data_IF_806809369497
#
_entry.id   IF_806809369497
#
_cell.length_a   1.000
_cell.length_b   1.000
_cell.length_c   1.000
_cell.angle_alpha   90.00
_cell.angle_beta   90.00
_cell.angle_gamma   90.00
#
_symmetry.space_group_name_H-M   'P 1'
#
loop_
_entity.id
_entity.type
_entity.pdbx_description
1 polymer ?
#
# COMPACT_ATOMS: atom_id res chain seq x y z
N UNK A 1 -51.52 12.32 3.11
CA UNK A 1 -50.59 12.11 2.85
C UNK A 1 -49.76 13.21 3.71
N UNK A 2 -49.49 12.48 5.00
CA UNK A 2 -48.62 13.11 5.61
C UNK A 2 -47.00 13.90 5.02
N UNK A 3 -46.66 15.02 4.57
CA UNK A 3 -45.38 15.50 4.01
C UNK A 3 -44.38 14.96 5.07
N UNK A 4 -43.54 14.17 4.11
CA UNK A 4 -42.35 13.14 4.89
C UNK A 4 -41.44 14.34 5.55
N UNK A 5 -41.00 13.88 7.00
CA UNK A 5 -40.64 14.82 7.39
C UNK A 5 -38.95 14.50 7.23
N UNK A 6 -38.49 15.96 6.50
CA UNK A 6 -36.85 15.09 6.21
C UNK A 6 -35.87 16.02 7.43
N UNK A 7 -35.39 15.44 8.43
CA UNK A 7 -34.62 15.61 9.11
C UNK A 7 -33.33 15.80 8.42
N UNK A 8 -32.11 16.89 8.94
CA UNK A 8 -30.77 17.37 8.32
C UNK A 8 -29.86 17.18 9.60
N UNK A 9 -29.08 16.29 9.00
CA UNK A 9 -27.62 16.27 10.04
C UNK A 9 -26.25 16.86 9.16
N UNK A 10 -25.56 17.75 10.07
CA UNK A 10 -24.27 17.93 9.26
C UNK A 10 -23.06 18.03 10.30
N UNK A 11 -22.12 17.53 10.17
CA UNK A 11 -20.68 17.46 11.09
C UNK A 11 -19.77 18.08 10.16
N UNK A 12 -19.26 19.13 11.15
CA UNK A 12 -17.75 19.55 10.74
C UNK A 12 -16.86 18.65 11.55
N UNK A 13 -15.50 18.40 10.69
CA UNK A 13 -14.39 17.79 10.79
C UNK A 13 -13.33 18.69 10.61
N UNK A 14 -12.84 19.27 12.04
CA UNK A 14 -10.80 19.73 11.80
C UNK A 14 -10.35 18.82 10.67
N UNK A 15 -9.48 19.26 9.74
CA UNK A 15 -8.96 18.83 8.81
C UNK A 15 -7.50 17.97 9.55
N UNK A 16 -7.16 18.98 10.56
CA UNK A 16 -5.60 18.58 11.14
C UNK A 16 -5.45 17.98 12.75
N UNK A 17 -6.77 18.25 13.28
CA UNK A 17 -7.15 17.56 14.78
C UNK A 17 -8.26 16.49 14.65
N UNK A 18 -8.20 16.44 13.68
CA UNK A 18 -9.86 15.13 13.64
C UNK A 18 -11.37 15.77 14.46
N UNK A 19 -10.67 17.06 15.24
CA UNK A 19 -11.94 16.99 16.24
C UNK A 19 -13.52 17.06 15.66
N UNK A 20 -14.53 16.80 16.06
CA UNK A 20 -15.92 16.92 15.24
C UNK A 20 -16.63 17.96 16.08
N UNK A 21 -17.72 18.86 15.23
CA UNK A 21 -18.54 19.67 15.61
C UNK A 21 -19.79 19.16 15.01
N UNK A 22 -20.52 19.17 15.70
CA UNK A 22 -22.18 18.78 15.23
C UNK A 22 -22.59 20.16 14.61
N UNK A 23 -22.93 20.31 13.62
CA UNK A 23 -23.76 21.46 13.15
C UNK A 23 -25.15 21.30 12.83
N UNK A 24 -25.69 20.41 12.50
CA UNK A 24 -26.65 20.30 12.63
C UNK A 24 -27.27 18.49 13.15
N UNK A 25 -28.22 18.52 13.80
CA UNK A 25 -28.33 17.43 14.89
C UNK A 25 -29.95 16.71 14.35
N UNK A 26 -29.83 17.45 12.86
CA UNK A 26 -31.63 16.64 12.37
C UNK A 26 -32.77 17.13 12.95
N UNK A 27 -32.52 18.84 13.59
CA UNK A 27 -33.43 19.89 14.19
C UNK A 27 -34.36 20.47 12.61
N UNK A 28 -33.06 20.46 11.31
CA UNK A 28 -33.39 21.20 10.12
C UNK A 28 -34.08 20.29 9.33
N UNK A 29 -35.07 20.90 8.55
CA UNK A 29 -35.48 20.84 7.29
C UNK A 29 -35.10 21.54 6.17
N UNK A 30 -35.68 20.65 5.06
CA UNK A 30 -34.99 20.98 3.75
C UNK A 30 -35.89 22.88 3.31
N UNK A 31 -35.10 23.31 2.71
CA UNK A 31 -35.54 24.91 2.67
C UNK A 31 -35.96 25.09 0.77
N UNK A 32 -35.17 24.07 -0.02
CA UNK A 32 -35.96 24.21 -1.56
C UNK A 32 -35.79 22.45 -2.27
N UNK A 33 -36.57 22.61 -3.43
CA UNK A 33 -36.43 21.42 -3.79
C UNK A 33 -35.44 22.11 -5.45
N UNK A 34 -34.49 21.12 -5.76
CA UNK A 34 -34.52 20.88 -6.90
C UNK A 34 -35.19 20.74 -8.18
N UNK A 35 -35.13 21.47 -8.90
CA UNK A 35 -36.25 21.60 -10.28
C UNK A 35 -35.76 20.11 -11.09
N UNK A 36 -37.17 19.61 -11.31
CA UNK A 36 -37.01 18.17 -12.18
C UNK A 36 -36.30 17.00 -11.62
N UNK A 37 -35.62 17.37 -10.78
CA UNK A 37 -34.60 15.90 -10.11
C UNK A 37 -35.29 14.96 -8.51
N UNK A 38 -36.34 15.87 -8.12
CA UNK A 38 -37.40 15.22 -6.59
C UNK A 38 -36.17 15.52 -5.84
N UNK A 39 -35.24 16.13 -5.51
CA UNK A 39 -34.33 16.33 -4.56
C UNK A 39 -34.64 17.76 -3.99
N UNK A 40 -34.60 17.44 -2.24
CA UNK A 40 -34.77 18.50 -1.40
C UNK A 40 -33.85 18.63 -0.86
N UNK A 41 -33.21 20.37 -0.71
CA UNK A 41 -31.53 20.87 -0.15
C UNK A 41 -31.71 21.67 0.80
N UNK A 42 -31.21 21.80 1.54
CA UNK A 42 -31.14 23.32 2.71
C UNK A 42 -29.35 23.82 2.99
N UNK A 43 -29.03 24.89 2.30
CA UNK A 43 -27.84 25.52 2.23
C UNK A 43 -27.49 26.06 3.49
N UNK A 44 -26.02 25.36 3.90
CA UNK A 44 -25.44 25.92 5.19
C UNK A 44 -24.24 27.07 4.65
N UNK A 45 -24.74 28.07 4.99
CA UNK A 45 -23.66 28.98 4.32
C UNK A 45 -22.40 29.68 5.19
N UNK A 46 -21.98 29.01 6.27
CA UNK A 46 -21.00 29.40 6.76
C UNK A 46 -20.06 28.38 7.01
N UNK A 47 -19.80 27.85 5.66
CA UNK A 47 -19.07 26.45 5.60
C UNK A 47 -17.18 26.99 5.50
N UNK A 48 -16.71 27.24 6.83
CA UNK A 48 -14.96 27.41 6.47
C UNK A 48 -14.71 26.10 5.59
N UNK A 49 -14.36 25.93 4.23
CA UNK A 49 -13.84 24.64 3.61
C UNK A 49 -12.20 24.76 3.82
N UNK A 50 -11.48 25.71 4.03
CA UNK A 50 -10.05 25.53 4.29
C UNK A 50 -9.70 24.88 5.79
N UNK A 51 -10.68 25.18 6.62
CA UNK A 51 -10.70 24.66 8.35
C UNK A 51 -11.09 23.15 8.30
N UNK A 52 -12.11 22.79 7.76
CA UNK A 52 -13.28 22.08 8.02
C UNK A 52 -13.25 20.62 6.69
N UNK A 53 -13.61 19.59 6.88
CA UNK A 53 -14.33 18.34 6.26
C UNK A 53 -15.70 18.49 6.48
N UNK A 54 -16.95 18.95 5.67
CA UNK A 54 -18.35 18.23 5.96
C UNK A 54 -18.90 17.26 5.79
N UNK A 55 -19.45 16.64 6.74
CA UNK A 55 -20.48 15.32 6.50
C UNK A 55 -21.64 15.77 6.55
N UNK A 56 -22.39 15.47 5.44
CA UNK A 56 -24.28 15.53 5.59
C UNK A 56 -24.85 14.40 5.58
N UNK A 57 -26.05 14.71 6.33
CA UNK A 57 -26.89 12.91 6.34
C UNK A 57 -28.12 13.45 6.67
N UNK A 58 -29.17 13.06 5.87
CA UNK A 58 -30.89 12.78 6.12
C UNK A 58 -31.54 12.16 6.49
N UNK A 59 -31.91 12.04 7.65
CA UNK A 59 -33.49 10.92 8.31
C UNK A 59 -34.83 11.50 7.66
N UNK A 60 -35.68 10.77 6.82
CA UNK A 60 -36.49 10.47 6.46
C UNK A 60 -37.55 9.25 7.42
N UNK A 61 -38.44 10.16 7.98
CA UNK A 61 -39.79 9.44 8.65
C UNK A 61 -41.37 9.53 7.62
N UNK A 62 -41.27 8.42 7.69
CA UNK A 62 -42.94 8.32 7.45
C UNK A 62 -43.20 8.03 5.85
N UNK A 63 -41.98 7.85 5.12
CA UNK A 63 -42.74 7.01 3.43
C UNK A 63 -41.98 5.42 3.52
N UNK A 64 -43.43 4.97 2.88
CA UNK A 64 -43.20 3.68 2.91
C UNK A 64 -42.48 3.21 1.87
N UNK A 65 -41.94 4.21 0.92
CA UNK A 65 -41.11 3.86 -0.12
C UNK A 65 -40.28 4.66 -0.18
N UNK A 66 -38.74 4.65 -0.19
CA UNK A 66 -37.71 5.65 -0.41
C UNK A 66 -37.19 4.96 -2.23
N UNK A 67 -37.17 6.04 -2.69
CA UNK A 67 -35.91 5.70 -3.36
C UNK A 67 -34.69 5.31 -3.54
N UNK A 68 -34.26 4.32 -4.02
CA UNK A 68 -33.29 3.10 -2.98
C UNK A 68 -31.84 3.73 -3.46
N UNK A 69 -31.82 5.00 -3.94
CA UNK A 69 -30.25 5.52 -4.07
C UNK A 69 -30.12 6.66 -2.83
N UNK A 70 -30.15 6.13 -1.93
CA UNK A 70 -28.84 6.94 -0.71
C UNK A 70 -27.67 7.69 -1.18
N UNK A 71 -27.49 8.94 -1.66
CA UNK A 71 -26.63 9.88 -1.88
C UNK A 71 -26.05 10.12 -0.49
N UNK A 72 -25.34 8.95 0.23
CA UNK A 72 -24.09 9.66 1.24
C UNK A 72 -22.95 10.11 0.41
N UNK A 73 -22.38 11.08 0.23
CA UNK A 73 -21.14 12.35 -0.76
C UNK A 73 -21.25 13.37 0.08
N UNK A 74 -19.83 13.35 0.19
CA UNK A 74 -19.77 15.03 0.76
C UNK A 74 -19.85 15.72 -0.68
N UNK A 75 -20.54 17.00 -0.24
CA UNK A 75 -20.34 18.10 -1.24
C UNK A 75 -18.98 19.06 -1.05
N UNK A 76 -18.22 18.32 -1.52
CA UNK A 76 -16.67 19.69 -1.36
C UNK A 76 -16.89 20.35 -2.86
N UNK A 77 -16.65 21.82 -3.37
CA UNK A 77 -16.06 22.42 -4.23
C UNK A 77 -14.65 22.19 -3.85
N UNK A 78 -14.04 21.30 -4.12
CA UNK A 78 -12.89 21.19 -4.18
C UNK A 78 -12.62 20.01 -5.34
N UNK A 79 -12.33 19.96 -6.45
CA UNK A 79 -12.18 19.12 -7.28
C UNK A 79 -10.87 18.08 -7.19
N UNK A 80 -10.87 18.07 -6.15
CA UNK A 80 -10.01 17.00 -5.23
C UNK A 80 -10.11 16.55 -3.76
N UNK A 81 -11.45 16.08 -3.29
CA UNK A 81 -11.46 15.29 -2.22
C UNK A 81 -10.10 14.24 -1.85
N UNK A 82 -9.04 14.63 -1.40
CA UNK A 82 -8.65 13.73 -1.27
C UNK A 82 -8.97 13.09 -0.04
N UNK A 83 -9.61 11.71 -0.18
CA UNK A 83 -9.36 11.21 0.83
C UNK A 83 -8.07 10.76 2.25
N UNK A 84 -7.25 11.40 2.43
CA UNK A 84 -6.50 11.47 3.35
C UNK A 84 -6.81 10.31 4.39
N UNK A 85 -7.33 8.95 3.83
CA UNK A 85 -6.56 7.71 4.78
C UNK A 85 -5.18 8.17 4.25
N UNK A 86 -3.97 7.62 5.20
CA UNK A 86 -2.51 7.41 4.77
C UNK A 86 -2.49 6.31 3.81
N UNK A 87 -2.97 6.48 2.50
CA UNK A 87 -2.46 6.20 1.23
C UNK A 87 -1.18 6.56 1.27
N UNK A 88 -0.56 5.65 1.70
CA UNK A 88 0.82 5.48 1.25
C UNK A 88 0.73 5.20 -0.06
N UNK A 89 0.60 6.03 -1.16
CA UNK A 89 0.75 6.07 -2.79
C UNK A 89 1.83 4.88 -2.25
N UNK A 90 1.61 3.52 -2.33
CA UNK A 90 2.88 2.55 -3.11
C UNK A 90 2.34 2.83 -4.56
N UNK A 91 3.31 3.78 -4.92
CA UNK A 91 3.34 3.37 -6.50
C UNK A 91 4.42 2.28 -6.89
N UNK A 92 3.78 1.30 -6.54
CA UNK A 92 4.47 -0.29 -7.16
C UNK A 92 5.06 -0.17 -8.11
N UNK A 93 6.17 0.25 -8.19
CA UNK A 93 7.00 0.29 -9.83
C UNK A 93 7.75 -1.33 -9.59
N UNK A 94 7.08 -2.43 -9.08
CA UNK A 94 7.10 -3.63 -9.36
C UNK A 94 5.91 -4.05 -9.71
N UNK A 95 4.83 -3.45 -10.21
CA UNK A 95 3.54 -3.70 -10.50
C UNK A 95 3.98 -4.32 -11.99
N UNK A 96 3.66 -5.53 -12.17
CA UNK A 96 3.92 -6.44 -13.43
C UNK A 96 5.21 -7.21 -13.69
N UNK A 97 6.40 -7.32 -12.80
CA UNK A 97 7.57 -8.35 -13.10
C UNK A 97 7.48 -9.52 -12.50
N UNK A 98 7.59 -10.10 -13.76
CA UNK A 98 7.90 -11.65 -12.92
C UNK A 98 9.30 -11.79 -13.10
N UNK A 99 9.56 -12.13 -11.39
CA UNK A 99 11.47 -12.30 -11.52
C UNK A 99 11.42 -14.23 -11.43
N UNK A 100 12.19 -14.12 -12.60
CA UNK A 100 12.37 -15.91 -12.63
C UNK A 100 14.06 -15.20 -12.51
N UNK A 101 14.36 -16.27 -11.23
CA UNK A 101 15.86 -16.87 -11.14
C UNK A 101 16.56 -18.07 -11.37
N UNK A 102 17.96 -18.38 -11.75
CA UNK A 102 18.10 -19.93 -12.20
C UNK A 102 19.01 -20.17 -10.69
N UNK A 103 18.81 -21.12 -10.03
CA UNK A 103 19.39 -22.44 -9.42
C UNK A 103 20.48 -22.31 -9.46
N UNK A 104 21.94 -22.05 -8.89
CA UNK A 104 23.42 -22.53 -8.85
C UNK A 104 24.23 -21.36 -9.51
N UNK A 105 23.13 -19.78 -9.82
CA UNK A 105 24.58 -18.37 -10.40
C UNK A 105 23.78 -17.47 -9.76
N UNK A 106 25.16 -16.72 -9.32
CA UNK A 106 25.05 -15.51 -8.97
C UNK A 106 23.29 -14.77 -9.25
N UNK A 107 22.00 -14.46 -8.21
CA UNK A 107 21.10 -13.55 -8.91
C UNK A 107 21.86 -12.46 -8.77
N UNK A 108 20.98 -11.56 -9.86
CA UNK A 108 20.69 -10.09 -10.06
C UNK A 108 19.65 -9.78 -10.32
N UNK A 109 19.28 -9.28 -9.15
CA UNK A 109 17.59 -8.51 -9.77
C UNK A 109 17.63 -7.42 -9.18
N UNK A 110 17.32 -6.51 -10.19
CA UNK A 110 17.25 -5.11 -10.64
C UNK A 110 15.69 -4.56 -10.58
N UNK A 111 15.55 -3.90 -9.42
CA UNK A 111 14.13 -3.28 -8.98
C UNK A 111 14.06 -1.81 -9.34
N UNK A 112 13.61 -1.25 -10.06
CA UNK A 112 13.35 0.55 -10.21
C UNK A 112 11.79 0.99 -9.41
N UNK A 113 12.47 2.61 -9.88
CA UNK A 113 11.17 2.83 -9.56
C UNK A 113 10.38 3.30 -8.13
N UNK A 114 10.82 2.46 -7.20
CA UNK A 114 10.34 2.37 -5.40
C UNK A 114 9.66 3.51 -5.12
N UNK A 115 9.63 4.73 -5.23
CA UNK A 115 9.38 5.40 -5.01
C UNK A 115 11.10 6.47 -4.47
N UNK A 116 11.07 7.81 -3.95
CA UNK A 116 11.82 7.96 -3.06
C UNK A 116 11.99 7.14 -1.80
N UNK A 117 13.36 6.29 -1.37
CA UNK A 117 13.67 5.90 -0.80
C UNK A 117 14.53 6.17 0.32
N UNK A 118 14.79 7.99 0.00
CA UNK A 118 16.38 8.32 1.05
C UNK A 118 16.30 8.32 2.50
N UNK A 119 14.80 8.24 3.03
CA UNK A 119 13.96 8.27 4.36
C UNK A 119 14.26 6.97 5.17
N UNK A 120 14.37 5.91 4.78
CA UNK A 120 14.86 4.59 4.60
C UNK A 120 16.14 3.99 5.00
N UNK A 121 16.37 4.23 6.35
CA UNK A 121 17.97 3.30 6.68
C UNK A 121 17.90 1.71 6.48
N UNK A 122 17.02 1.05 6.54
CA UNK A 122 17.09 -0.44 6.00
C UNK A 122 15.55 -0.43 5.03
N UNK A 123 16.50 -1.26 4.20
CA UNK A 123 15.44 -1.77 2.85
C UNK A 123 15.03 -3.32 3.11
N UNK A 124 14.26 -3.70 3.34
CA UNK A 124 13.92 -5.53 3.31
C UNK A 124 13.70 -6.04 1.99
N UNK A 125 13.76 -6.55 1.24
CA UNK A 125 13.46 -7.81 -0.18
C UNK A 125 12.78 -9.15 0.55
N UNK A 126 12.05 -9.73 0.88
CA UNK A 126 11.69 -10.85 1.24
C UNK A 126 11.08 -11.37 0.05
N UNK A 127 11.33 -12.89 -0.10
CA UNK A 127 10.78 -14.07 -0.72
C UNK A 127 10.01 -15.35 0.30
N UNK A 128 8.33 -15.50 0.29
CA UNK A 128 7.91 -16.52 1.04
C UNK A 128 6.98 -17.36 -0.15
N UNK A 129 6.80 -18.28 0.62
CA UNK A 129 6.28 -19.46 -0.24
C UNK A 129 4.51 -19.06 -0.06
N UNK A 130 3.94 -18.52 1.23
CA UNK A 130 2.31 -18.11 1.29
C UNK A 130 3.36 -16.40 2.68
N UNK A 131 2.44 -15.67 2.34
CA UNK A 131 2.42 -14.08 3.00
C UNK A 131 2.34 -14.23 4.42
N UNK A 132 1.33 -15.51 5.05
CA UNK A 132 1.14 -15.78 6.56
C UNK A 132 2.78 -16.79 7.24
N UNK A 133 3.44 -17.25 6.11
CA UNK A 133 4.96 -17.80 6.67
C UNK A 133 5.40 -17.16 7.55
N UNK A 134 6.68 -17.41 8.71
CA UNK A 134 6.91 -16.51 9.49
C UNK A 134 8.33 -15.86 8.75
N UNK A 135 8.80 -14.99 9.38
CA UNK A 135 9.91 -14.62 8.43
C UNK A 135 11.14 -15.39 8.92
N UNK A 136 11.16 -16.58 9.47
CA UNK A 136 12.21 -17.37 9.91
C UNK A 136 11.97 -18.37 8.53
N UNK A 137 11.04 -18.66 8.19
CA UNK A 137 10.40 -19.48 7.12
C UNK A 137 10.67 -18.71 5.91
N UNK A 138 11.14 -17.45 5.75
CA UNK A 138 11.40 -17.25 4.41
C UNK A 138 12.72 -18.00 3.32
N UNK A 139 11.72 -17.96 2.43
CA UNK A 139 12.60 -18.30 1.10
C UNK A 139 14.00 -17.60 0.86
N UNK A 140 13.91 -16.72 0.79
CA UNK A 140 14.91 -15.61 0.83
C UNK A 140 14.38 -13.99 1.28
N UNK A 141 15.20 -13.68 2.46
CA UNK A 141 15.03 -12.52 2.85
C UNK A 141 16.74 -11.73 3.29
N UNK A 142 16.63 -10.65 2.66
CA UNK A 142 17.89 -9.82 2.49
C UNK A 142 17.47 -8.30 3.20
N UNK A 143 18.54 -7.17 3.36
CA UNK A 143 18.35 -6.05 3.48
C UNK A 143 19.45 -5.19 3.10
N UNK A 144 19.62 -4.28 2.93
CA UNK A 144 20.79 -3.05 2.72
C UNK A 144 21.98 -3.21 3.57
N UNK A 145 22.62 -4.66 3.54
CA UNK A 145 23.45 -4.12 4.64
C UNK A 145 24.67 -5.01 3.83
N UNK A 146 26.30 -4.99 4.01
CA UNK A 146 27.35 -5.63 3.28
C UNK A 146 27.66 -7.03 3.82
N UNK A 147 26.54 -7.68 4.83
CA UNK A 147 25.88 -8.89 5.25
C UNK A 147 24.85 -8.71 5.26
N UNK A 148 24.25 -8.66 4.22
CA UNK A 148 22.72 -8.23 4.50
C UNK A 148 21.67 -9.66 4.13
N UNK A 149 22.02 -10.72 3.68
CA UNK A 149 21.82 -11.78 4.16
C UNK A 149 21.04 -12.64 5.25
N UNK A 150 20.20 -12.64 5.68
CA UNK A 150 18.96 -13.24 6.86
C UNK A 150 18.71 -14.78 7.13
N UNK A 151 17.96 -14.98 5.71
CA UNK A 151 17.29 -16.10 5.38
C UNK A 151 17.27 -16.54 4.04
N UNK A 152 17.68 -17.77 3.91
CA UNK A 152 17.87 -18.61 2.45
C UNK A 152 17.06 -20.00 2.94
N UNK A 153 16.05 -20.53 2.20
CA UNK A 153 15.60 -21.66 2.23
C UNK A 153 15.35 -21.91 3.39
N UNK A 154 14.67 -21.02 4.35
CA UNK A 154 14.37 -21.69 5.97
C UNK A 154 15.05 -21.62 6.54
N UNK A 155 16.08 -21.35 6.58
CA UNK A 155 17.17 -21.39 7.39
C UNK A 155 18.47 -19.90 7.30
N UNK A 156 19.21 -20.16 8.00
CA UNK A 156 20.41 -19.03 8.53
C UNK A 156 21.28 -19.17 7.01
N UNK A 157 21.65 -18.28 6.24
CA UNK A 157 22.54 -18.62 5.49
C UNK A 157 23.69 -18.99 5.55
N UNK A 158 24.57 -19.66 4.73
CA UNK A 158 25.85 -20.11 4.70
C UNK A 158 26.64 -18.92 4.93
N UNK A 159 26.23 -17.59 4.42
CA UNK A 159 27.48 -16.71 4.90
C UNK A 159 26.50 -15.50 4.58
N UNK A 160 26.31 -14.66 5.59
CA UNK A 160 25.46 -13.09 5.37
C UNK A 160 25.60 -12.46 4.79
N UNK A 161 27.37 -12.36 3.71
CA UNK A 161 27.77 -11.48 2.82
C UNK A 161 27.21 -11.58 1.75
N UNK A 162 26.64 -13.21 1.17
CA UNK A 162 26.46 -13.62 0.44
C UNK A 162 24.98 -13.20 -0.39
N UNK A 163 24.26 -12.26 0.13
CA UNK A 163 22.83 -11.09 -0.01
C UNK A 163 23.68 -9.88 0.00
N UNK A 164 23.61 -9.10 -0.60
CA UNK A 164 22.95 -7.55 -0.48
C UNK A 164 21.46 -7.01 -0.83
N UNK A 165 21.10 -5.83 -0.56
CA UNK A 165 20.93 -4.74 -1.37
C UNK A 165 21.72 -3.51 -1.81
N UNK A 166 22.12 -3.07 -3.48
CA UNK A 166 22.68 -1.56 -3.63
C UNK A 166 21.61 -1.10 -3.16
N UNK A 167 21.56 0.64 -3.05
CA UNK A 167 20.75 1.48 -3.91
C UNK A 167 22.15 2.29 -4.75
N UNK A 168 21.24 1.95 -5.79
CA UNK A 168 21.51 2.55 -6.97
C UNK A 168 20.88 3.85 -6.98
N UNK A 169 19.78 4.38 -6.93
CA UNK A 169 19.59 5.61 -6.74
C UNK A 169 17.99 5.97 -5.70
N UNK A 170 18.56 6.59 -4.76
CA UNK A 170 17.68 6.42 -3.49
C UNK A 170 16.63 7.88 -3.75
N UNK A 171 16.48 8.39 -4.48
CA UNK A 171 15.11 9.82 -5.51
C UNK A 171 14.70 8.70 -6.68
N UNK A 172 15.16 7.71 -6.95
CA UNK A 172 14.04 7.21 -8.14
C UNK A 172 13.78 5.86 -7.46
N UNK A 173 14.58 5.18 -6.70
CA UNK A 173 13.78 4.30 -5.38
C UNK A 173 14.64 3.22 -6.29
N UNK A 174 15.82 3.07 -7.13
CA UNK A 174 16.54 2.08 -7.88
C UNK A 174 17.07 1.61 -7.16
N UNK A 175 17.21 0.19 -6.87
CA UNK A 175 17.95 -1.23 -6.26
C UNK A 175 18.22 -2.24 -6.73
N UNK A 176 19.45 -2.92 -6.50
CA UNK A 176 19.86 -3.76 -7.17
C UNK A 176 20.21 -5.03 -5.75
N UNK A 177 19.50 -6.07 -6.43
CA UNK A 177 19.82 -7.28 -5.29
C UNK A 177 20.89 -8.49 -5.90
N UNK A 178 21.64 -8.29 -4.97
CA UNK A 178 22.30 -9.71 -5.42
C UNK A 178 22.34 -10.84 -4.28
N UNK A 179 22.53 -11.80 -4.64
CA UNK A 179 22.53 -13.03 -4.06
C UNK A 179 23.91 -14.04 -5.08
N UNK A 180 24.34 -14.09 -4.10
CA UNK A 180 25.91 -15.24 -4.51
C UNK A 180 25.09 -16.64 -4.90
N UNK A 181 26.36 -17.29 -5.94
CA UNK A 181 25.98 -18.89 -6.09
C UNK A 181 26.27 -19.40 -5.10
N UNK A 182 27.21 -18.99 -4.31
CA UNK A 182 27.67 -20.32 -2.64
C UNK A 182 26.34 -20.33 -2.11
N UNK A 183 25.27 -19.38 -1.67
CA UNK A 183 24.04 -19.97 -1.74
C UNK A 183 23.22 -20.66 -2.50
N UNK A 184 23.00 -19.73 -3.81
CA UNK A 184 22.00 -20.25 -4.85
C UNK A 184 21.64 -21.54 -5.53
N UNK A 185 23.12 -22.06 -5.34
CA UNK A 185 23.76 -23.64 -5.73
C UNK A 185 22.95 -24.65 -4.88
N UNK A 186 22.34 -24.13 -3.47
CA UNK A 186 21.59 -25.05 -2.70
C UNK A 186 19.87 -24.60 -3.11
N UNK A 187 19.56 -23.73 -3.55
CA UNK A 187 18.28 -23.49 -3.85
C UNK A 187 17.49 -24.23 -4.35
N UNK A 188 16.03 -24.64 -3.35
CA UNK A 188 15.12 -25.03 -4.15
C UNK A 188 14.32 -24.99 -5.63
N UNK A 189 14.03 -26.12 -6.42
CA UNK A 189 12.84 -25.44 -7.66
C UNK A 189 11.75 -25.03 -6.82
N UNK A 190 11.43 -23.78 -7.18
CA UNK A 190 9.97 -23.50 -6.55
C UNK A 190 9.39 -21.90 -7.69
N UNK A 191 8.37 -22.37 -7.56
CA UNK A 191 7.63 -21.51 -8.53
C UNK A 191 6.00 -20.97 -7.49
N UNK A 192 5.74 -19.82 -7.95
CA UNK A 192 4.61 -19.43 -7.53
C UNK A 192 4.62 -18.61 -5.90
N UNK A 193 6.23 -18.07 -5.81
CA UNK A 193 6.16 -17.61 -4.53
C UNK A 193 5.64 -16.06 -4.06
N UNK A 194 5.51 -15.16 -3.51
CA UNK A 194 5.05 -14.16 -3.28
C UNK A 194 6.48 -13.20 -2.19
N UNK A 195 7.00 -12.26 -3.18
CA UNK A 195 7.66 -11.28 -2.77
C UNK A 195 6.75 -9.52 -2.20
N UNK A 196 8.08 -9.31 -1.32
CA UNK A 196 7.47 -7.93 -1.07
C UNK A 196 9.01 -7.08 -0.79
N UNK A 197 8.79 -5.84 -0.79
CA UNK A 197 9.78 -5.11 -0.29
C UNK A 197 9.34 -3.82 0.69
N UNK A 198 10.03 -3.57 1.96
CA UNK A 198 9.35 -2.63 3.10
C UNK A 198 10.66 -2.34 3.59
N UNK A 199 10.21 -0.84 3.45
CA UNK A 199 11.36 0.26 4.17
C UNK A 199 11.42 0.48 5.73
N UNK A 200 12.14 0.63 6.58
CA UNK A 200 11.96 1.04 8.00
C UNK A 200 12.95 2.60 8.01
N UNK A 201 12.19 3.37 8.68
CA UNK A 201 12.62 4.73 8.72
C UNK A 201 13.31 4.91 10.01
N UNK A 202 14.75 5.45 10.69
CA UNK A 202 14.88 6.25 11.52
C UNK A 202 14.01 5.61 12.52
N UNK A 203 12.82 6.20 13.16
CA UNK A 203 12.03 6.25 14.13
C UNK A 203 11.47 4.65 14.26
N UNK A 204 11.40 3.43 12.99
CA UNK A 204 11.60 2.32 13.09
C UNK A 204 10.18 2.28 12.56
N UNK A 205 9.59 3.34 12.12
CA UNK A 205 8.47 2.67 11.17
C UNK A 205 8.34 1.69 10.03
N UNK A 206 7.85 0.92 10.27
CA UNK A 206 7.91 -0.11 8.74
C UNK A 206 6.62 0.46 7.40
N UNK A 207 7.54 0.58 6.18
CA UNK A 207 6.52 1.43 4.93
C UNK A 207 6.98 0.11 4.45
N UNK A 208 5.51 -0.23 3.62
CA UNK A 208 5.58 -1.07 2.40
C UNK A 208 5.76 0.08 1.18
N UNK A 209 6.97 -0.82 0.53
CA UNK A 209 7.34 0.22 -0.76
C UNK A 209 7.06 -0.23 -2.19
N UNK A 210 6.96 -1.92 -1.98
CA UNK A 210 6.55 -2.50 -3.15
C UNK A 210 5.97 -3.78 -2.60
N UNK A 211 5.28 -4.91 -3.74
CA UNK A 211 4.69 -5.90 -3.78
C UNK A 211 4.65 -6.51 -4.78
N UNK A 212 5.60 -7.64 -5.23
CA UNK A 212 4.67 -8.52 -6.19
C UNK A 212 3.67 -8.94 -6.85
N UNK A 213 2.87 -8.01 -8.09
CA UNK A 213 1.79 -8.70 -8.41
C UNK A 213 1.73 -9.62 -9.36
N UNK A 214 2.92 -9.90 -9.44
CA UNK A 214 3.63 -11.31 -10.50
C UNK A 214 4.30 -12.28 -9.58
N UNK A 215 4.79 -12.96 -9.86
CA UNK A 215 5.05 -14.31 -8.71
C UNK A 215 6.48 -14.27 -9.01
N UNK A 216 7.73 -14.97 -7.89
CA UNK A 216 8.94 -14.68 -7.44
C UNK A 216 8.98 -16.18 -8.26
N UNK A 217 10.45 -17.22 -9.15
CA UNK A 217 10.40 -18.30 -9.50
C UNK A 217 11.99 -18.48 -9.61
N UNK A 218 11.85 -19.84 -8.86
CA UNK A 218 13.25 -20.78 -8.67
C UNK A 218 13.64 -21.61 -9.70
N UNK A 219 14.09 -21.34 -10.75
CA UNK A 219 14.07 -22.54 -12.15
C UNK A 219 15.43 -23.20 -12.24
N UNK A 220 15.50 -24.70 -12.26
CA UNK A 220 16.52 -25.29 -12.83
C UNK A 220 18.10 -24.62 -13.86
N UNK A 221 18.92 -24.86 -13.36
CA UNK A 221 20.10 -24.41 -15.07
C UNK A 221 19.94 -25.87 -15.50
N UNK A 222 19.94 -25.43 -16.81
CA UNK A 222 19.95 -26.23 -17.72
C UNK A 222 21.19 -26.81 -17.99
N UNK A 223 22.68 -26.09 -17.34
CA UNK A 223 23.78 -25.84 -17.56
C UNK A 223 24.69 -25.50 -16.07
N UNK A 224 25.30 -26.54 -15.53
CA UNK A 224 25.87 -26.62 -14.30
C UNK A 224 27.31 -26.16 -14.67
N UNK A 225 27.72 -24.92 -14.91
CA UNK A 225 28.82 -24.52 -15.17
C UNK A 225 30.19 -24.93 -13.70
N UNK A 226 30.26 -25.43 -13.02
CA UNK A 226 31.22 -25.52 -11.71
C UNK A 226 32.21 -24.63 -12.42
N UNK A 227 33.09 -23.60 -12.07
CA UNK A 227 34.38 -23.61 -11.91
C UNK A 227 35.36 -24.15 -10.83
N UNK A 228 35.65 -24.95 -11.58
CA UNK A 228 36.66 -25.67 -10.33
C UNK A 228 37.80 -25.00 -9.67
N UNK A 229 37.58 -25.30 -8.29
CA UNK A 229 38.50 -24.66 -7.29
C UNK A 229 39.68 -24.37 -7.49
N UNK A 230 40.87 -23.33 -7.34
CA UNK A 230 41.88 -23.50 -7.96
C UNK A 230 42.76 -23.65 -6.62
#
# INVERSE_FOLDING_TARGET
MTLAEINLYLTAVHKTTGARTVIWDGTQNPTFEVTNTGAYGRIYTSADFDTYVYFAAANYTGATTLDQDWITGAASVETTVSLSTPVATVTAAVSGSTITVYRGTTWIIALTGLGNISAYDTIYFSVKRYPTDSEDDAILRVYNDASGLLRFNGAAPTAATNGTITIDDATAGDITITIQEAETSGAPILDCLDYDIKGVDDDGNVIMLAYGTEKFTITADITQAYTSPA
#
